data_IF_800159817162
#
_entry.id   IF_800159817162
#
_cell.length_a   1.000
_cell.length_b   1.000
_cell.length_c   1.000
_cell.angle_alpha   90.00
_cell.angle_beta   90.00
_cell.angle_gamma   90.00
#
_symmetry.space_group_name_H-M   'P 1'
#
loop_
_entity.id
_entity.type
_entity.pdbx_description
1 polymer ?
#
# COMPACT_ATOMS: atom_id res chain seq x y z
N UNK A 1 -4.16 -24.73 -106.42
CA UNK A 1 -3.63 -25.53 -105.27
C UNK A 1 -2.93 -24.10 -104.28
N UNK A 2 -3.43 -22.84 -104.93
CA UNK A 2 -3.07 -21.78 -103.97
C UNK A 2 -4.18 -21.36 -103.18
N UNK A 3 -5.62 -21.57 -103.30
CA UNK A 3 -7.03 -21.75 -102.49
C UNK A 3 -6.35 -22.65 -101.55
N UNK A 4 -6.42 -24.34 -101.72
CA UNK A 4 -6.10 -24.74 -100.77
C UNK A 4 -4.83 -24.59 -99.94
N UNK A 5 -4.34 -24.08 -99.94
CA UNK A 5 -2.87 -23.65 -99.12
C UNK A 5 -3.54 -22.35 -98.40
N UNK A 6 -4.36 -21.54 -98.80
CA UNK A 6 -4.77 -20.59 -98.11
C UNK A 6 -5.63 -21.31 -96.67
N UNK A 7 -6.53 -22.00 -97.24
CA UNK A 7 -7.66 -22.33 -96.62
C UNK A 7 -7.06 -23.51 -95.29
N UNK A 8 -5.58 -24.28 -95.64
CA UNK A 8 -4.84 -24.94 -94.28
C UNK A 8 -4.71 -23.52 -93.50
N UNK A 9 -3.83 -23.08 -93.96
CA UNK A 9 -3.06 -21.73 -93.18
C UNK A 9 -4.33 -20.95 -92.27
N UNK A 10 -5.04 -20.85 -93.12
CA UNK A 10 -6.71 -20.01 -92.05
C UNK A 10 -7.09 -21.31 -91.19
N UNK A 11 -6.90 -22.57 -91.39
CA UNK A 11 -7.28 -23.41 -90.30
C UNK A 11 -6.24 -24.11 -88.94
N UNK A 12 -5.26 -23.40 -89.52
CA UNK A 12 -4.36 -23.46 -88.62
C UNK A 12 -3.92 -22.22 -87.63
N UNK A 13 -4.04 -21.21 -88.29
CA UNK A 13 -4.06 -19.72 -87.50
C UNK A 13 -5.33 -19.99 -86.34
N UNK A 14 -6.73 -20.25 -87.10
CA UNK A 14 -7.70 -20.30 -86.49
C UNK A 14 -7.37 -21.73 -84.73
N UNK A 15 -6.80 -22.93 -84.91
CA UNK A 15 -6.30 -23.61 -84.20
C UNK A 15 -5.56 -23.45 -83.26
N UNK A 16 -4.12 -22.17 -83.18
CA UNK A 16 -3.85 -21.45 -82.71
C UNK A 16 -4.62 -20.76 -82.06
N UNK A 17 -5.17 -19.63 -82.49
CA UNK A 17 -6.07 -18.66 -81.97
C UNK A 17 -6.68 -19.06 -80.73
N UNK A 18 -7.83 -20.36 -80.97
CA UNK A 18 -8.25 -21.21 -79.90
C UNK A 18 -7.25 -21.78 -78.39
N UNK A 19 -6.23 -22.42 -78.80
CA UNK A 19 -5.47 -22.59 -77.97
C UNK A 19 -5.05 -22.02 -77.35
N UNK A 20 -4.20 -20.86 -77.68
CA UNK A 20 -4.26 -19.32 -77.17
C UNK A 20 -4.87 -18.56 -75.87
N UNK A 21 -6.35 -18.90 -76.64
CA UNK A 21 -7.45 -18.74 -75.90
C UNK A 21 -8.00 -19.37 -74.72
N UNK A 22 -7.62 -21.05 -74.46
CA UNK A 22 -7.81 -22.12 -73.93
C UNK A 22 -6.97 -21.79 -72.46
N UNK A 23 -5.64 -21.21 -73.00
CA UNK A 23 -4.46 -21.68 -72.34
C UNK A 23 -4.29 -20.19 -71.64
N UNK A 24 -4.97 -18.98 -71.96
CA UNK A 24 -5.69 -17.82 -71.23
C UNK A 24 -6.27 -18.04 -70.25
N UNK A 25 -7.56 -18.73 -70.49
CA UNK A 25 -8.85 -18.99 -69.72
C UNK A 25 -8.39 -20.12 -68.95
N UNK A 26 -7.70 -20.95 -69.09
CA UNK A 26 -7.36 -21.86 -67.44
C UNK A 26 -6.04 -20.30 -66.85
N UNK A 27 -5.06 -20.07 -67.19
CA UNK A 27 -4.22 -18.79 -66.39
C UNK A 27 -5.65 -17.89 -65.67
N UNK A 28 -6.44 -17.84 -66.09
CA UNK A 28 -7.46 -16.87 -65.24
C UNK A 28 -8.26 -17.70 -63.99
N UNK A 29 -8.85 -18.71 -64.68
CA UNK A 29 -8.84 -19.97 -63.39
C UNK A 29 -8.61 -19.83 -62.75
N UNK A 30 -7.36 -20.40 -62.46
CA UNK A 30 -5.90 -20.84 -61.96
C UNK A 30 -5.89 -19.44 -61.08
N UNK A 31 -5.20 -18.61 -61.54
CA UNK A 31 -5.22 -16.88 -60.79
C UNK A 31 -6.14 -16.57 -60.13
N UNK A 32 -7.76 -17.04 -60.15
CA UNK A 32 -8.64 -16.90 -59.19
C UNK A 32 -8.63 -17.67 -58.33
N UNK A 33 -8.52 -18.80 -58.10
CA UNK A 33 -8.41 -20.15 -57.62
C UNK A 33 -7.15 -19.51 -56.15
N UNK A 34 -6.10 -19.24 -56.96
CA UNK A 34 -4.92 -19.02 -56.23
C UNK A 34 -5.21 -17.19 -55.33
N UNK A 35 -5.56 -16.49 -55.48
CA UNK A 35 -6.46 -15.42 -54.63
C UNK A 35 -7.78 -15.69 -53.82
N UNK A 36 -8.43 -17.03 -54.02
CA UNK A 36 -9.35 -17.23 -53.26
C UNK A 36 -8.81 -17.90 -52.20
N UNK A 37 -7.78 -18.91 -52.42
CA UNK A 37 -6.76 -19.43 -51.55
C UNK A 37 -5.63 -18.57 -50.55
N UNK A 38 -5.45 -17.27 -50.83
CA UNK A 38 -4.93 -16.22 -50.21
C UNK A 38 -5.49 -15.63 -49.75
N UNK A 39 -6.81 -15.65 -49.96
CA UNK A 39 -7.87 -14.53 -49.13
C UNK A 39 -8.03 -15.71 -48.08
N UNK A 40 -8.67 -16.82 -48.04
CA UNK A 40 -8.80 -17.50 -47.10
C UNK A 40 -7.93 -17.62 -45.81
N UNK A 41 -6.65 -17.85 -46.49
CA UNK A 41 -5.27 -18.15 -45.72
C UNK A 41 -5.41 -16.83 -44.47
N UNK A 42 -5.44 -15.19 -45.61
CA UNK A 42 -5.26 -14.42 -44.68
C UNK A 42 -6.40 -13.93 -43.11
N UNK A 43 -7.58 -14.88 -44.47
CA UNK A 43 -8.77 -14.35 -42.86
C UNK A 43 -8.67 -16.08 -41.54
N UNK A 44 -7.86 -16.73 -41.98
CA UNK A 44 -7.65 -17.45 -40.74
C UNK A 44 -6.32 -16.73 -39.62
N UNK A 45 -5.17 -16.41 -40.74
CA UNK A 45 -4.43 -15.24 -40.07
C UNK A 45 -5.05 -14.25 -38.99
N UNK A 46 -5.70 -13.82 -39.47
CA UNK A 46 -6.45 -12.50 -38.91
C UNK A 46 -7.31 -12.91 -37.66
N UNK A 47 -8.31 -14.20 -37.83
CA UNK A 47 -8.91 -14.99 -36.77
C UNK A 47 -7.78 -15.70 -35.38
N UNK A 48 -6.68 -16.00 -36.14
CA UNK A 48 -5.88 -16.10 -35.05
C UNK A 48 -5.29 -15.49 -34.21
N UNK A 49 -4.76 -14.16 -35.10
CA UNK A 49 -4.37 -13.02 -33.95
C UNK A 49 -5.45 -12.33 -33.58
N UNK A 50 -6.34 -12.03 -33.39
CA UNK A 50 -7.59 -11.62 -32.95
C UNK A 50 -7.88 -12.43 -31.25
N UNK A 51 -7.62 -13.68 -32.02
CA UNK A 51 -7.58 -15.02 -30.44
C UNK A 51 -6.58 -14.65 -29.77
N UNK A 52 -5.33 -15.02 -29.98
CA UNK A 52 -4.29 -14.14 -29.35
C UNK A 52 -4.18 -13.03 -28.54
N UNK A 53 -5.04 -11.94 -29.29
CA UNK A 53 -5.03 -11.08 -28.43
C UNK A 53 -5.81 -10.82 -27.31
N UNK A 54 -7.11 -11.50 -27.68
CA UNK A 54 -8.14 -11.81 -26.65
C UNK A 54 -7.33 -11.87 -25.70
N UNK A 55 -6.71 -13.28 -25.81
CA UNK A 55 -6.33 -14.03 -24.82
C UNK A 55 -5.18 -13.30 -23.88
N UNK A 56 -4.55 -12.74 -24.39
CA UNK A 56 -3.10 -12.07 -23.76
C UNK A 56 -3.86 -10.89 -22.96
N UNK A 57 -5.19 -10.28 -23.55
CA UNK A 57 -5.61 -8.68 -22.97
C UNK A 57 -6.31 -9.56 -21.31
N UNK A 58 -7.21 -11.21 -21.68
CA UNK A 58 -7.34 -11.76 -20.72
C UNK A 58 -6.11 -11.88 -19.44
N UNK A 59 -5.47 -12.30 -19.67
CA UNK A 59 -4.19 -12.46 -18.82
C UNK A 59 -3.73 -11.49 -18.20
N UNK A 60 -3.45 -10.45 -18.89
CA UNK A 60 -2.98 -9.24 -18.74
C UNK A 60 -4.13 -8.54 -17.52
N UNK A 61 -5.63 -8.78 -17.46
CA UNK A 61 -6.30 -8.25 -16.53
C UNK A 61 -6.23 -9.36 -15.28
N UNK A 62 -6.23 -10.37 -15.58
CA UNK A 62 -5.68 -11.23 -14.35
C UNK A 62 -4.68 -11.36 -13.43
N UNK A 63 -3.54 -10.99 -14.14
CA UNK A 63 -2.49 -10.51 -13.53
C UNK A 63 -2.29 -9.27 -12.54
N UNK A 64 -3.00 -7.82 -12.96
CA UNK A 64 -3.58 -6.94 -12.81
C UNK A 64 -4.28 -7.07 -11.27
N UNK A 65 -5.60 -7.76 -11.78
CA UNK A 65 -6.01 -7.84 -10.30
C UNK A 65 -5.58 -8.59 -9.32
N UNK A 66 -4.69 -9.69 -9.48
CA UNK A 66 -4.22 -10.38 -8.96
C UNK A 66 -2.68 -9.56 -7.95
N UNK A 67 -2.16 -8.44 -9.14
CA UNK A 67 -1.51 -7.68 -8.27
C UNK A 67 -1.91 -6.65 -7.18
N UNK A 68 -3.17 -5.89 -7.48
CA UNK A 68 -3.86 -5.58 -6.69
C UNK A 68 -4.91 -6.05 -5.73
N UNK A 69 -4.73 -7.39 -5.37
CA UNK A 69 -4.72 -8.25 -4.38
C UNK A 69 -3.84 -8.58 -3.21
N UNK A 70 -2.70 -8.67 -3.82
CA UNK A 70 -1.58 -8.93 -3.55
C UNK A 70 -1.19 -8.01 -2.47
N UNK A 71 -0.97 -6.53 -3.47
CA UNK A 71 -0.97 -5.36 -2.73
C UNK A 71 -1.52 -4.94 -1.17
N UNK A 72 -2.77 -5.28 -1.63
CA UNK A 72 -3.91 -5.22 -0.74
C UNK A 72 -3.31 -5.90 1.05
N UNK A 73 -3.40 -7.36 0.61
CA UNK A 73 -3.23 -7.98 1.61
C UNK A 73 -1.42 -7.67 1.92
N UNK A 74 -0.54 -7.01 1.45
CA UNK A 74 0.26 -6.66 1.87
C UNK A 74 0.49 -5.90 2.95
N UNK A 75 -0.55 -4.53 2.31
CA UNK A 75 -0.43 -3.06 3.42
C UNK A 75 -1.10 -4.16 4.73
N UNK A 76 -2.58 -4.52 4.26
CA UNK A 76 -2.64 -5.38 5.69
C UNK A 76 -2.06 -5.54 6.97
N UNK A 77 -1.04 -6.81 6.20
CA UNK A 77 0.05 -7.45 6.92
C UNK A 77 1.01 -6.34 7.45
N UNK A 78 1.09 -5.50 6.77
CA UNK A 78 2.21 -4.37 7.31
C UNK A 78 1.25 -3.70 8.46
N UNK A 79 -0.22 -3.27 7.98
CA UNK A 79 -0.85 -2.79 9.01
C UNK A 79 -0.53 -3.34 10.65
N UNK A 80 -0.67 -5.12 10.46
CA UNK A 80 -1.03 -5.75 11.42
C UNK A 80 0.35 -5.76 12.10
N UNK A 81 1.10 -5.97 11.56
CA UNK A 81 2.88 -5.99 12.10
C UNK A 81 3.40 -4.45 12.89
N UNK A 82 2.65 -3.53 12.22
CA UNK A 82 2.73 -2.69 13.18
C UNK A 82 1.95 -2.05 14.26
N UNK A 83 0.85 -2.33 14.21
CA UNK A 83 -0.15 -2.18 15.37
C UNK A 83 0.63 -3.79 16.56
N UNK A 84 0.99 -5.13 16.25
CA UNK A 84 1.22 -5.85 17.14
C UNK A 84 3.14 -4.97 17.70
N UNK A 85 3.49 -4.57 16.46
CA UNK A 85 4.72 -3.96 17.67
C UNK A 85 4.60 -3.08 18.72
N UNK A 86 3.44 -1.43 18.67
CA UNK A 86 2.68 -0.63 18.83
C UNK A 86 2.59 -1.60 20.49
N UNK A 87 1.94 -2.35 20.85
CA UNK A 87 1.04 -3.00 21.47
C UNK A 87 2.64 -3.95 22.38
N UNK A 88 3.63 -4.31 21.76
CA UNK A 88 4.57 -4.76 22.25
C UNK A 88 5.43 -3.92 22.94
N UNK A 89 5.81 -2.72 22.25
CA UNK A 89 6.62 -1.63 23.30
C UNK A 89 5.66 -1.00 24.37
N UNK A 90 4.50 -0.81 24.68
CA UNK A 90 3.79 -1.03 25.86
C UNK A 90 3.51 -1.66 26.43
N UNK A 91 3.64 -3.24 26.79
CA UNK A 91 3.79 -4.21 27.21
C UNK A 91 5.25 -4.25 27.51
N UNK A 92 6.56 -4.09 27.21
CA UNK A 92 7.55 -3.59 28.28
C UNK A 92 7.54 -2.30 28.60
N UNK A 93 6.91 -1.24 28.56
CA UNK A 93 6.92 0.46 28.94
C UNK A 93 6.16 -0.47 30.32
N UNK A 94 5.49 -1.10 30.52
CA UNK A 94 4.45 -1.19 31.17
C UNK A 94 4.93 -1.65 32.63
N UNK A 95 5.63 -2.55 32.91
CA UNK A 95 6.02 -3.24 34.21
C UNK A 95 7.08 -2.07 34.88
N UNK A 96 7.40 -1.26 34.01
CA UNK A 96 8.17 -0.13 34.45
C UNK A 96 8.17 1.05 35.15
N UNK A 97 6.62 0.75 35.09
CA UNK A 97 5.70 2.32 35.16
C UNK A 97 6.17 2.85 36.87
N UNK A 98 6.19 1.98 37.61
CA UNK A 98 6.32 2.70 39.26
C UNK A 98 7.92 3.19 39.27
N UNK A 99 8.74 2.21 38.81
CA UNK A 99 10.24 2.81 38.31
C UNK A 99 10.82 3.92 37.51
N UNK A 100 9.57 4.44 36.78
CA UNK A 100 9.98 5.36 35.76
C UNK A 100 9.37 6.59 36.39
N UNK A 101 8.20 6.77 37.28
CA UNK A 101 7.49 7.11 38.37
C UNK A 101 8.38 7.70 39.28
N UNK A 102 9.39 6.84 39.54
CA UNK A 102 9.71 7.45 41.08
C UNK A 102 11.38 8.08 40.17
N UNK A 103 12.26 7.59 39.25
CA UNK A 103 13.10 8.26 38.68
C UNK A 103 12.56 10.05 38.39
N UNK A 104 11.95 9.98 37.73
CA UNK A 104 11.06 11.25 37.29
C UNK A 104 10.73 12.29 38.56
N UNK A 105 9.73 11.47 39.45
CA UNK A 105 9.42 12.29 40.76
C UNK A 105 10.23 12.71 41.46
N UNK A 106 11.54 11.50 41.62
CA UNK A 106 12.45 11.91 42.25
C UNK A 106 12.35 12.10 44.07
N UNK A 107 11.24 13.02 44.58
CA UNK A 107 10.48 13.60 45.90
C UNK A 107 9.87 11.93 46.52
N UNK A 108 8.93 11.73 45.57
CA UNK A 108 7.82 10.99 45.79
C UNK A 108 7.87 9.43 45.38
N UNK A 109 6.66 9.05 45.70
CA UNK A 109 6.86 7.68 45.01
C UNK A 109 5.40 7.18 44.32
N UNK A 110 5.04 7.16 43.24
CA UNK A 110 3.45 6.84 42.58
C UNK A 110 2.48 5.97 43.40
N UNK A 111 1.68 6.28 43.55
CA UNK A 111 0.85 5.71 45.01
C UNK A 111 -0.20 4.60 43.75
N UNK A 112 -0.34 4.73 42.47
CA UNK A 112 -1.05 4.42 41.32
C UNK A 112 -0.45 4.02 40.28
N UNK A 113 -0.02 2.93 39.37
CA UNK A 113 0.26 2.81 38.04
C UNK A 113 -0.61 2.31 37.17
N UNK A 114 -1.36 2.96 36.03
CA UNK A 114 -2.18 2.37 35.40
C UNK A 114 -1.45 2.08 33.97
N UNK A 115 -1.94 1.06 32.54
CA UNK A 115 -1.92 1.15 31.44
C UNK A 115 -3.03 1.02 30.57
N UNK A 116 -3.09 1.56 29.45
CA UNK A 116 -4.28 1.62 28.56
C UNK A 116 -5.25 2.36 28.81
N UNK A 117 -4.87 3.60 29.85
CA UNK A 117 -6.36 4.44 30.44
C UNK A 117 -7.47 5.05 29.62
N UNK A 118 -8.38 4.31 29.17
CA UNK A 118 -9.55 5.27 28.83
C UNK A 118 -10.32 6.12 29.36
N UNK A 119 -10.42 7.16 28.89
CA UNK A 119 -11.58 8.35 29.96
C UNK A 119 -12.57 8.83 28.47
N UNK A 120 -13.48 8.97 28.97
CA UNK A 120 -14.60 9.72 28.28
C UNK A 120 -14.34 10.64 29.38
N UNK A 121 -14.96 12.20 28.15
CA UNK A 121 -14.85 13.62 28.73
C UNK A 121 -16.04 13.27 29.77
N UNK A 122 -15.85 14.42 30.68
CA UNK A 122 -17.62 14.22 31.80
C UNK A 122 -18.67 14.81 30.97
N UNK A 123 -18.89 15.84 30.54
CA UNK A 123 -19.32 16.53 29.58
C UNK A 123 -19.60 16.14 27.87
N UNK A 124 -18.94 15.95 27.18
CA UNK A 124 -19.20 15.00 26.27
C UNK A 124 -18.53 13.80 26.17
N UNK A 125 -19.70 12.74 26.12
CA UNK A 125 -19.69 11.02 26.23
C UNK A 125 -18.74 10.63 24.82
N UNK A 126 -18.61 11.29 23.65
CA UNK A 126 -18.60 11.02 22.09
C UNK A 126 -16.91 11.13 22.41
N UNK A 127 -16.44 12.03 23.45
CA UNK A 127 -14.95 12.07 23.58
C UNK A 127 -13.98 11.50 24.21
N UNK A 128 -13.62 10.67 23.62
CA UNK A 128 -11.93 9.69 24.73
C UNK A 128 -10.85 10.08 24.49
N UNK A 129 -10.35 10.25 25.95
CA UNK A 129 -9.15 10.28 25.64
C UNK A 129 -8.24 9.00 26.21
N UNK A 130 -6.96 8.48 25.43
CA UNK A 130 -6.59 7.66 25.77
C UNK A 130 -5.39 7.55 26.19
N UNK A 131 -4.66 7.05 27.13
CA UNK A 131 -3.18 7.51 27.57
C UNK A 131 -2.51 5.78 28.01
N UNK A 132 -1.76 5.88 27.17
CA UNK A 132 -0.82 4.73 26.93
C UNK A 132 -0.30 4.09 28.05
N UNK A 133 0.13 4.70 29.50
CA UNK A 133 0.72 4.92 31.08
C UNK A 133 0.44 5.91 31.92
N UNK A 134 -0.19 5.75 32.85
CA UNK A 134 -0.47 6.99 33.83
C UNK A 134 -0.31 6.26 35.30
N UNK A 135 0.82 7.23 35.77
CA UNK A 135 1.30 6.86 37.27
C UNK A 135 0.61 8.35 37.88
N UNK A 136 -0.15 7.81 39.57
CA UNK A 136 -0.16 9.25 39.96
C UNK A 136 0.49 8.85 41.68
N UNK A 137 1.30 10.17 41.68
CA UNK A 137 1.60 10.77 43.04
C UNK A 137 0.57 11.48 44.02
N UNK A 138 1.39 11.76 44.85
CA UNK A 138 0.93 12.58 46.32
C UNK A 138 0.58 14.21 45.80
N UNK A 139 1.59 14.38 44.95
CA UNK A 139 1.35 15.92 43.90
C UNK A 139 2.29 15.90 42.54
N UNK A 140 2.73 14.42 41.92
CA UNK A 140 3.02 14.57 40.96
C UNK A 140 2.13 14.12 40.04
N UNK A 141 1.99 13.34 38.83
CA UNK A 141 1.62 12.82 37.92
C UNK A 141 2.53 12.29 36.23
N UNK A 142 2.27 11.43 36.59
CA UNK A 142 2.86 11.15 35.31
C UNK A 142 2.51 10.60 33.75
N UNK A 143 2.38 10.94 32.92
CA UNK A 143 2.00 10.42 31.83
C UNK A 143 2.51 10.27 31.03
N UNK A 144 2.44 8.96 30.30
CA UNK A 144 3.78 8.35 28.91
C UNK A 144 2.94 7.96 27.96
N UNK A 145 3.80 8.38 26.74
CA UNK A 145 2.89 8.23 25.34
C UNK A 145 4.15 7.52 24.93
N UNK A 146 3.22 5.92 24.35
CA UNK A 146 4.62 4.95 23.35
C UNK A 146 4.53 4.94 22.33
N UNK A 147 5.50 5.22 21.70
CA UNK A 147 5.40 4.95 20.17
C UNK A 147 6.69 4.78 19.74
N UNK A 148 6.65 3.86 18.42
CA UNK A 148 7.44 3.21 17.85
C UNK A 148 8.81 3.56 17.89
N UNK A 149 8.17 5.25 16.66
CA UNK A 149 9.32 6.39 16.38
C UNK A 149 8.51 7.65 16.58
N UNK A 150 9.90 8.44 17.23
CA UNK A 150 8.81 9.70 17.94
C UNK A 150 9.87 10.58 16.96
N UNK A 151 8.88 11.71 16.55
CA UNK A 151 9.47 12.63 15.73
C UNK A 151 8.55 14.54 16.40
N UNK A 152 9.27 15.03 16.26
CA UNK A 152 8.57 16.59 16.38
C UNK A 152 7.00 16.52 16.19
N UNK A 153 6.94 16.22 15.00
CA UNK A 153 4.90 16.66 15.17
C UNK A 153 4.41 15.95 16.23
N UNK A 154 4.58 14.82 16.07
CA UNK A 154 4.01 13.84 17.12
C UNK A 154 4.52 13.89 18.81
N UNK A 155 5.35 14.66 19.52
CA UNK A 155 6.01 15.21 20.79
C UNK A 155 5.08 16.61 21.09
N UNK A 156 4.65 17.11 19.70
CA UNK A 156 4.16 18.46 19.80
C UNK A 156 2.70 18.03 19.56
N UNK A 157 2.02 17.27 18.87
CA UNK A 157 0.79 16.84 19.18
C UNK A 157 0.20 15.93 20.44
N UNK A 158 1.54 15.18 20.58
CA UNK A 158 1.05 14.85 22.01
C UNK A 158 1.11 15.92 23.55
N UNK A 159 2.09 16.95 23.02
CA UNK A 159 1.73 17.94 24.16
C UNK A 159 0.45 18.29 24.04
N UNK A 160 -0.26 18.89 23.11
CA UNK A 160 -1.61 19.28 22.49
C UNK A 160 -2.46 18.89 23.07
N UNK A 161 -2.72 17.51 23.19
CA UNK A 161 -3.41 16.48 23.43
C UNK A 161 -3.47 16.60 25.34
N UNK A 162 -2.53 16.85 25.81
CA UNK A 162 -1.98 17.04 27.67
C UNK A 162 -2.81 17.97 27.88
N UNK A 163 -3.08 19.21 27.02
CA UNK A 163 -3.42 20.52 27.71
C UNK A 163 -4.72 20.33 27.95
N UNK A 164 -5.37 19.56 27.39
CA UNK A 164 -6.57 18.73 27.76
C UNK A 164 -7.28 18.20 29.03
N UNK A 165 -6.23 17.50 29.50
CA UNK A 165 -6.02 16.35 30.64
C UNK A 165 -7.13 17.00 31.78
N UNK A 166 -6.54 18.34 31.91
CA UNK A 166 -7.82 18.54 33.53
C UNK A 166 -8.97 18.18 33.20
N UNK A 167 -9.80 18.17 31.89
CA UNK A 167 -10.93 18.04 31.04
C UNK A 167 -11.24 16.43 31.12
N UNK A 168 -10.49 15.87 31.43
CA UNK A 168 -10.88 14.49 31.32
C UNK A 168 -10.73 13.44 32.77
N UNK A 169 -9.98 14.59 33.53
CA UNK A 169 -9.06 13.79 34.57
C UNK A 169 -9.20 15.52 35.68
N UNK A 170 -10.37 15.80 35.96
CA UNK A 170 -10.69 16.60 36.64
C UNK A 170 -9.92 16.77 38.44
N UNK A 171 -9.84 15.35 38.59
CA UNK A 171 -8.75 14.82 39.79
C UNK A 171 -7.38 15.24 39.88
N UNK A 172 -6.53 15.48 38.82
CA UNK A 172 -5.38 15.69 38.25
C UNK A 172 -4.81 17.06 38.34
N UNK A 173 -6.23 17.91 38.07
CA UNK A 173 -5.58 19.50 37.71
C UNK A 173 -4.79 20.21 39.01
N UNK A 174 -5.08 19.72 40.69
CA UNK A 174 -3.64 20.15 41.22
C UNK A 174 -2.75 19.45 41.75
N UNK A 175 -2.49 18.31 40.29
CA UNK A 175 -1.00 18.06 40.49
C UNK A 175 -0.05 18.64 39.45
N UNK A 176 1.53 17.95 39.70
CA UNK A 176 1.80 18.53 38.86
C UNK A 176 2.14 17.47 37.89
N UNK A 177 1.97 18.10 36.07
CA UNK A 177 2.03 16.93 35.38
C UNK A 177 3.39 17.29 34.85
N UNK A 178 4.11 15.37 35.11
CA UNK A 178 4.75 14.73 34.20
C UNK A 178 4.74 14.47 33.19
N UNK A 179 5.65 14.97 31.72
CA UNK A 179 5.36 14.05 30.40
C UNK A 179 6.33 13.48 30.13
N UNK A 180 6.29 12.03 29.49
CA UNK A 180 7.19 11.36 28.80
C UNK A 180 6.52 10.34 27.97
N UNK A 181 7.88 10.37 26.97
CA UNK A 181 7.85 9.80 25.80
C UNK A 181 8.64 8.16 25.37
N UNK A 182 7.82 7.35 25.81
CA UNK A 182 8.52 6.28 25.86
C UNK A 182 8.78 5.23 24.17
N UNK A 183 10.33 5.08 23.50
CA UNK A 183 10.26 4.77 22.27
C UNK A 183 11.49 3.81 22.26
N UNK A 184 11.45 2.86 21.05
CA UNK A 184 12.42 1.53 20.86
C UNK A 184 13.72 2.74 20.64
N UNK A 185 13.79 3.68 20.04
CA UNK A 185 15.16 4.19 19.65
C UNK A 185 14.31 5.72 19.57
N UNK A 186 14.80 6.74 19.77
CA UNK A 186 14.77 8.36 20.06
C UNK A 186 16.04 9.02 19.64
N UNK A 187 16.41 9.30 18.13
CA UNK A 187 16.97 10.42 17.66
C UNK A 187 17.71 11.44 18.38
N UNK A 188 18.95 11.81 18.08
CA UNK A 188 19.72 12.89 19.26
C UNK A 188 18.99 13.99 19.06
N UNK A 189 18.46 14.49 17.97
CA UNK A 189 17.62 15.37 17.36
C UNK A 189 16.34 15.79 17.88
N UNK A 190 15.76 14.78 17.92
CA UNK A 190 14.26 14.97 18.88
C UNK A 190 14.70 15.00 20.67
N UNK A 191 15.40 14.48 21.16
CA UNK A 191 15.90 14.50 22.42
C UNK A 191 16.17 16.16 22.64
N UNK A 192 16.66 16.77 21.83
CA UNK A 192 16.82 18.33 22.12
C UNK A 192 15.45 18.68 22.25
N UNK A 193 14.31 18.66 21.03
CA UNK A 193 13.09 19.16 20.97
C UNK A 193 12.43 18.70 22.28
N UNK A 194 12.81 17.19 23.21
CA UNK A 194 11.72 16.92 23.48
C UNK A 194 12.11 17.61 25.36
N UNK A 195 13.79 18.14 25.40
CA UNK A 195 14.44 18.43 26.38
C UNK A 195 13.80 20.30 26.52
N UNK A 196 13.74 20.89 25.72
CA UNK A 196 12.84 22.33 25.04
C UNK A 196 11.32 22.23 25.47
N UNK A 197 10.99 21.08 25.30
CA UNK A 197 9.24 21.25 25.16
C UNK A 197 9.25 20.23 26.71
N UNK A 198 10.37 19.80 27.62
CA UNK A 198 10.00 19.60 28.81
C UNK A 198 9.26 18.39 29.36
N UNK A 199 9.60 17.13 28.15
CA UNK A 199 8.89 15.72 28.19
C UNK A 199 10.21 14.75 28.26
N UNK A 200 9.96 14.13 28.98
CA UNK A 200 11.14 13.30 29.30
C UNK A 200 11.29 11.95 28.02
N UNK A 201 12.07 11.73 27.71
CA UNK A 201 12.95 10.50 26.31
C UNK A 201 12.61 9.38 27.37
N UNK A 202 12.40 8.40 26.89
CA UNK A 202 13.10 6.82 27.64
C UNK A 202 12.95 6.14 26.21
N UNK A 203 14.15 5.83 26.14
CA UNK A 203 14.87 4.86 24.95
C UNK A 203 14.49 3.59 26.11
N UNK A 204 14.41 2.19 25.23
CA UNK A 204 14.70 1.08 25.84
C UNK A 204 15.58 0.64 25.85
N UNK A 205 16.78 1.19 25.63
CA UNK A 205 18.24 1.07 26.32
C UNK A 205 18.65 1.71 27.79
N UNK A 206 18.16 1.41 28.56
CA UNK A 206 17.95 1.90 30.03
C UNK A 206 18.52 3.55 30.14
N UNK A 207 18.84 4.49 29.39
CA UNK A 207 18.21 5.98 29.25
C UNK A 207 17.14 6.84 30.13
N UNK A 208 16.98 7.22 30.80
CA UNK A 208 15.96 8.28 30.54
C UNK A 208 17.06 9.99 30.10
N UNK A 209 16.34 10.25 28.78
CA UNK A 209 17.24 11.13 28.23
C UNK A 209 16.23 12.29 28.46
#
# INVERSE_FOLDING_TARGET
EMRQQAEREHQESDRRWHEVQQEAEKGRQQAERDRQQADEERQKDRQQADKDRQLADEERQKDRQQGEKDRKDFNKRLAELSDSMGTLIEDMVAPCGFNLAKSIFSTEEAQTCSIRVKRKHPANPCELMELDLLAIGPTKVLVVEVKRRMDAAKAAEYRQKLVRLPEFFPELAAKAVCLAVASVYIEPSIVTFLNLEKIYGIAMCDEIV
#
